data_IF_553922539827
#
_entry.id   IF_553922539827
#
_cell.length_a   1.000
_cell.length_b   1.000
_cell.length_c   1.000
_cell.angle_alpha   90.00
_cell.angle_beta   90.00
_cell.angle_gamma   90.00
#
_symmetry.space_group_name_H-M   'P 1'
#
loop_
_entity.id
_entity.type
_entity.pdbx_description
1 polymer ?
#
# COMPACT_ATOMS: atom_id res chain seq x y z
N UNK A 1 0.59 4.38 -29.60
CA UNK A 1 -1.37 4.09 -29.28
C UNK A 1 -1.58 3.47 -28.03
N UNK A 2 -1.58 3.97 -26.70
CA UNK A 2 -2.16 3.81 -25.46
C UNK A 2 -3.13 3.43 -25.88
N UNK A 3 -3.97 2.15 -25.89
CA UNK A 3 -4.86 1.26 -25.72
C UNK A 3 -5.58 1.07 -23.96
N UNK A 4 -5.34 1.98 -23.32
CA UNK A 4 -6.20 1.57 -22.15
C UNK A 4 -7.19 1.32 -21.92
N UNK A 5 -7.53 0.21 -22.63
CA UNK A 5 -9.16 -0.50 -22.43
C UNK A 5 -9.43 0.03 -20.95
N UNK A 6 -10.06 0.62 -20.51
CA UNK A 6 -10.67 0.78 -19.21
C UNK A 6 -11.06 -0.55 -18.59
N UNK A 7 -11.73 -1.12 -19.18
CA UNK A 7 -12.25 -2.99 -18.68
C UNK A 7 -11.06 -3.80 -18.35
N UNK A 8 -10.51 -3.56 -19.15
CA UNK A 8 -8.97 -4.72 -19.57
C UNK A 8 -8.68 -4.20 -18.19
N UNK A 9 -7.98 -2.81 -17.61
CA UNK A 9 -7.60 -2.78 -16.54
C UNK A 9 -7.69 -2.87 -14.89
N UNK A 10 -9.69 -2.85 -15.08
CA UNK A 10 -10.48 -2.93 -13.96
C UNK A 10 -10.31 -4.94 -13.97
N UNK A 11 -10.03 -5.78 -14.81
CA UNK A 11 -10.21 -7.24 -15.07
C UNK A 11 -8.84 -7.46 -14.25
N UNK A 12 -7.82 -6.63 -14.65
CA UNK A 12 -5.71 -7.14 -13.88
C UNK A 12 -5.97 -7.15 -12.32
N UNK A 13 -7.25 -6.35 -11.94
CA UNK A 13 -7.21 -6.50 -10.52
C UNK A 13 -7.81 -8.02 -10.25
N UNK A 14 -8.25 -8.48 -11.07
CA UNK A 14 -8.63 -9.58 -10.70
C UNK A 14 -8.14 -11.11 -11.04
N UNK A 15 -6.84 -10.94 -11.40
CA UNK A 15 -5.78 -11.69 -11.98
C UNK A 15 -5.41 -13.30 -11.07
N UNK A 16 -5.37 -13.37 -10.09
CA UNK A 16 -5.31 -14.71 -9.45
C UNK A 16 -6.48 -15.48 -9.17
N UNK A 17 -7.56 -15.06 -9.21
CA UNK A 17 -9.09 -15.04 -8.92
C UNK A 17 -9.13 -15.76 -9.80
N UNK A 18 -9.22 -15.24 -11.56
CA UNK A 18 -9.00 -15.69 -12.85
C UNK A 18 -8.36 -16.82 -13.09
N UNK A 19 -7.01 -16.95 -12.63
CA UNK A 19 -5.87 -18.59 -12.39
C UNK A 19 -6.96 -19.18 -11.85
N UNK A 20 -7.52 -19.14 -10.62
CA UNK A 20 -7.95 -20.48 -9.55
C UNK A 20 -9.58 -20.33 -10.44
N UNK A 21 -9.85 -19.71 -11.03
CA UNK A 21 -11.07 -20.22 -11.73
C UNK A 21 -11.15 -20.74 -12.63
N UNK A 22 -9.50 -20.32 -13.60
CA UNK A 22 -9.39 -21.27 -14.34
C UNK A 22 -8.99 -22.77 -14.13
N UNK A 23 -8.05 -22.62 -13.35
CA UNK A 23 -7.87 -24.17 -12.81
C UNK A 23 -8.67 -24.69 -12.42
N UNK A 24 -9.92 -24.41 -11.56
CA UNK A 24 -10.87 -25.03 -11.09
C UNK A 24 -11.91 -25.86 -11.97
N UNK A 25 -12.21 -24.60 -12.98
CA UNK A 25 -12.91 -24.94 -14.15
C UNK A 25 -12.54 -26.01 -15.61
N UNK A 26 -10.87 -25.97 -15.57
CA UNK A 26 -10.25 -27.10 -16.36
C UNK A 26 -10.11 -28.01 -15.67
N UNK A 27 -10.20 -28.63 -14.53
CA UNK A 27 -10.39 -29.65 -13.60
C UNK A 27 -11.42 -30.50 -14.31
N UNK A 28 -12.74 -29.60 -13.71
CA UNK A 28 -14.11 -29.64 -13.95
C UNK A 28 -14.35 -30.40 -15.50
N UNK A 29 -14.09 -29.82 -15.99
CA UNK A 29 -14.27 -29.70 -17.75
C UNK A 29 -13.16 -31.53 -18.44
N UNK A 30 -12.47 -31.55 -17.78
CA UNK A 30 -11.52 -33.11 -17.85
C UNK A 30 -12.37 -33.59 -17.11
N UNK A 31 -12.61 -33.82 -16.14
CA UNK A 31 -13.71 -35.00 -14.85
C UNK A 31 -14.77 -34.89 -16.07
N UNK A 32 -15.93 -34.09 -16.27
CA UNK A 32 -16.82 -34.47 -17.11
C UNK A 32 -16.68 -34.67 -18.71
N UNK A 33 -15.34 -34.89 -19.29
CA UNK A 33 -14.90 -35.52 -20.49
C UNK A 33 -14.98 -34.29 -21.57
N UNK A 34 -15.02 -33.34 -21.27
CA UNK A 34 -14.97 -32.30 -22.39
C UNK A 34 -13.65 -31.13 -22.51
N UNK A 35 -12.97 -32.53 -23.23
CA UNK A 35 -11.57 -31.99 -23.67
C UNK A 35 -11.26 -31.16 -24.09
N UNK A 36 -11.87 -30.34 -25.49
CA UNK A 36 -11.15 -29.54 -26.29
C UNK A 36 -11.87 -27.77 -25.26
N UNK A 37 -13.39 -27.74 -24.37
CA UNK A 37 -13.13 -27.11 -23.48
C UNK A 37 -11.79 -26.88 -22.37
N UNK A 38 -11.77 -27.70 -21.94
CA UNK A 38 -10.26 -28.09 -21.08
C UNK A 38 -9.81 -27.26 -21.70
N UNK A 39 -8.92 -27.50 -22.74
CA UNK A 39 -7.67 -27.20 -23.35
C UNK A 39 -8.01 -25.55 -23.70
N UNK A 40 -8.74 -25.27 -24.34
CA UNK A 40 -8.91 -23.64 -24.04
C UNK A 40 -8.69 -22.93 -22.09
N UNK A 41 -9.74 -23.51 -21.67
CA UNK A 41 -9.24 -23.40 -20.07
C UNK A 41 -8.32 -23.23 -19.33
N UNK A 42 -7.32 -24.10 -20.00
CA UNK A 42 -5.79 -24.47 -19.61
C UNK A 42 -5.06 -23.46 -19.84
N UNK A 43 -5.24 -22.68 -21.51
CA UNK A 43 -4.20 -22.06 -22.03
C UNK A 43 -4.65 -20.46 -21.54
N UNK A 44 -5.98 -20.20 -21.08
CA UNK A 44 -6.23 -18.91 -19.98
C UNK A 44 -5.77 -18.80 -18.64
N UNK A 45 -5.85 -20.02 -17.94
CA UNK A 45 -5.43 -20.33 -17.08
C UNK A 45 -3.49 -20.15 -16.32
N UNK A 46 -3.03 -20.57 -17.66
CA UNK A 46 -1.69 -20.83 -18.10
C UNK A 46 -0.98 -19.07 -17.92
N UNK A 47 -1.94 -18.36 -19.24
CA UNK A 47 -1.90 -16.98 -19.32
C UNK A 47 -1.69 -16.14 -17.61
N UNK A 48 -3.00 -16.17 -17.13
CA UNK A 48 -3.39 -15.73 -15.79
C UNK A 48 -2.08 -16.00 -15.21
N UNK A 49 -1.67 -17.51 -14.88
CA UNK A 49 -0.84 -17.78 -14.06
C UNK A 49 0.71 -17.09 -14.26
N UNK A 50 0.98 -16.85 -15.68
CA UNK A 50 2.12 -16.13 -16.17
C UNK A 50 1.77 -14.73 -15.97
N UNK A 51 0.42 -13.92 -15.58
CA UNK A 51 0.84 -12.54 -15.57
C UNK A 51 0.60 -12.47 -13.90
N UNK A 52 0.11 -13.52 -13.00
CA UNK A 52 0.23 -13.59 -11.75
C UNK A 52 1.50 -13.59 -10.95
N UNK A 53 2.27 -14.35 -11.87
CA UNK A 53 4.27 -14.30 -11.56
C UNK A 53 5.14 -12.95 -12.15
N UNK A 54 4.42 -12.32 -12.89
CA UNK A 54 5.52 -10.94 -13.60
C UNK A 54 5.49 -9.80 -12.71
N UNK A 55 4.89 -10.33 -11.74
CA UNK A 55 4.61 -8.68 -11.01
C UNK A 55 6.32 -8.07 -10.51
N UNK A 56 6.84 -6.95 -10.90
CA UNK A 56 7.83 -6.42 -11.11
C UNK A 56 8.31 -6.27 -9.57
N UNK A 57 9.69 -6.48 -9.55
CA UNK A 57 9.99 -5.82 -8.09
C UNK A 57 10.26 -6.94 -7.13
N UNK A 58 9.80 -8.06 -7.91
CA UNK A 58 10.37 -9.46 -7.00
C UNK A 58 11.50 -10.41 -6.89
N UNK A 59 11.79 -10.24 -6.31
CA UNK A 59 13.01 -11.42 -6.01
C UNK A 59 12.85 -12.74 -6.89
N UNK A 60 13.18 -13.76 -7.49
CA UNK A 60 12.45 -14.60 -8.38
C UNK A 60 13.64 -15.98 -7.00
N UNK A 61 12.80 -16.39 -5.76
CA UNK A 61 13.25 -16.99 -5.26
C UNK A 61 12.08 -17.19 -3.92
N UNK A 62 11.44 -16.51 -3.60
CA UNK A 62 10.36 -16.40 -1.99
C UNK A 62 9.25 -16.43 -2.15
N UNK A 63 8.65 -16.60 -3.69
CA UNK A 63 7.04 -16.77 -4.17
C UNK A 63 6.79 -18.52 -3.87
N UNK A 64 6.62 -18.71 -2.64
CA UNK A 64 5.15 -20.04 -2.26
C UNK A 64 3.93 -19.13 -1.99
N UNK A 65 3.06 -19.65 -2.65
CA UNK A 65 1.83 -19.65 -2.07
C UNK A 65 1.73 -20.42 -0.93
N UNK A 66 2.62 -20.78 -0.27
CA UNK A 66 1.90 -21.65 0.96
C UNK A 66 3.05 -21.03 2.14
N UNK A 67 3.73 -20.59 1.87
CA UNK A 67 5.03 -19.53 3.25
C UNK A 67 4.41 -18.39 3.97
N UNK A 68 3.63 -17.97 4.22
CA UNK A 68 3.81 -17.19 5.32
C UNK A 68 4.73 -17.90 6.27
N UNK A 69 5.91 -17.58 5.96
CA UNK A 69 7.17 -18.77 6.56
C UNK A 69 7.60 -17.00 7.40
N UNK A 70 7.58 -16.89 8.45
CA UNK A 70 8.37 -15.82 9.59
C UNK A 70 10.14 -16.08 9.18
N UNK A 71 10.30 -15.19 8.02
CA UNK A 71 11.65 -15.19 8.03
C UNK A 71 12.33 -14.87 9.50
N UNK A 72 12.63 -15.74 10.36
CA UNK A 72 14.07 -15.39 11.03
C UNK A 72 15.46 -14.69 10.50
N UNK A 73 15.77 -13.60 11.35
CA UNK A 73 16.70 -12.50 10.83
C UNK A 73 17.97 -13.84 10.75
N UNK A 74 18.78 -13.60 9.33
CA UNK A 74 20.09 -14.43 9.37
C UNK A 74 21.05 -14.12 10.40
N UNK A 75 21.52 -15.06 11.26
CA UNK A 75 22.42 -15.18 12.87
C UNK A 75 23.42 -14.17 12.18
N UNK A 76 24.44 -13.60 11.42
CA UNK A 76 24.86 -12.95 10.92
C UNK A 76 24.63 -11.24 11.14
N UNK A 77 23.46 -10.38 11.02
CA UNK A 77 23.18 -9.47 10.39
C UNK A 77 22.75 -8.52 11.98
N UNK A 78 22.87 -8.65 12.74
CA UNK A 78 22.23 -8.43 14.25
C UNK A 78 23.16 -7.33 14.36
N UNK A 79 24.42 -6.67 14.14
CA UNK A 79 24.93 -5.53 14.80
C UNK A 79 24.63 -4.21 14.74
N UNK A 80 23.86 -4.34 13.25
CA UNK A 80 24.02 -2.63 12.53
C UNK A 80 22.38 -2.40 11.82
N UNK A 81 21.50 -3.02 12.22
CA UNK A 81 20.31 -2.76 11.90
C UNK A 81 19.20 -2.16 13.09
N UNK A 82 18.18 -1.18 12.42
CA UNK A 82 17.42 -0.78 13.03
C UNK A 82 15.77 -1.37 12.57
N UNK A 83 15.34 -1.68 13.18
CA UNK A 83 14.03 -2.65 13.40
C UNK A 83 12.70 -1.40 13.04
N UNK A 84 11.80 -1.33 12.59
CA UNK A 84 10.36 -0.43 12.07
C UNK A 84 9.09 -1.10 12.02
N UNK A 85 8.41 -1.25 13.11
CA UNK A 85 7.10 -1.61 12.62
C UNK A 85 6.31 -0.50 12.47
N UNK A 86 5.57 -0.67 10.86
CA UNK A 86 4.94 0.33 10.27
C UNK A 86 3.39 0.01 9.99
N UNK A 87 2.80 0.73 10.27
CA UNK A 87 1.66 0.60 9.63
C UNK A 87 0.81 1.69 8.92
N UNK A 88 -0.23 1.08 7.46
CA UNK A 88 -1.03 1.94 6.82
C UNK A 88 -1.96 1.17 7.11
N UNK A 89 -3.48 2.31 7.06
CA UNK A 89 -4.56 2.07 6.94
C UNK A 89 -5.33 3.32 6.45
N UNK A 90 -6.11 2.82 5.64
CA UNK A 90 -7.47 3.54 5.13
C UNK A 90 -8.48 3.58 5.61
N UNK A 91 -8.94 4.19 6.44
CA UNK A 91 -9.76 4.64 7.78
C UNK A 91 -11.64 5.05 6.93
N UNK A 92 -11.64 5.08 5.97
CA UNK A 92 -12.50 4.91 5.43
C UNK A 92 -13.81 6.22 6.00
N UNK A 93 -13.71 7.49 5.23
CA UNK A 93 -14.43 8.83 5.48
C UNK A 93 -15.56 8.38 6.32
N UNK A 94 -16.10 7.93 5.94
CA UNK A 94 -18.05 7.05 6.60
C UNK A 94 -17.48 6.46 7.57
N UNK A 95 -16.69 6.06 7.85
CA UNK A 95 -16.27 5.23 9.22
C UNK A 95 -17.00 5.92 10.67
N UNK A 96 -18.30 5.24 11.05
CA UNK A 96 -18.81 5.56 12.04
C UNK A 96 -18.76 5.20 13.34
N UNK A 97 -17.31 4.61 13.54
CA UNK A 97 -16.75 3.70 14.84
C UNK A 97 -15.61 4.78 15.08
N UNK A 98 -15.86 5.85 15.44
CA UNK A 98 -14.37 6.96 15.74
C UNK A 98 -13.57 6.02 17.38
N UNK A 99 -14.53 5.75 18.02
CA UNK A 99 -14.27 4.67 19.74
C UNK A 99 -13.64 3.88 19.08
N UNK A 100 -13.85 2.97 18.31
CA UNK A 100 -12.57 1.80 17.78
C UNK A 100 -11.68 2.28 17.66
N UNK A 101 -11.16 3.66 16.91
CA UNK A 101 -10.01 4.16 16.67
C UNK A 101 -9.27 4.19 17.94
N UNK A 102 -9.59 5.00 19.04
CA UNK A 102 -9.28 5.31 20.33
C UNK A 102 -8.46 4.26 20.54
N UNK A 103 -9.42 3.19 20.77
CA UNK A 103 -8.86 1.53 21.65
C UNK A 103 -8.00 1.06 20.79
N UNK A 104 -7.94 0.96 19.21
CA UNK A 104 -7.59 0.64 18.27
C UNK A 104 -5.71 1.05 18.72
N UNK A 105 -5.80 2.51 18.88
CA UNK A 105 -4.88 3.28 19.13
C UNK A 105 -3.72 3.11 19.93
N UNK A 106 -4.95 2.53 21.38
CA UNK A 106 -4.06 2.15 22.77
C UNK A 106 -3.40 1.12 22.33
N UNK A 107 -3.98 -0.17 21.71
CA UNK A 107 -3.02 -1.38 21.87
C UNK A 107 -2.20 -1.92 20.36
N UNK A 108 -2.34 -0.64 19.49
CA UNK A 108 -1.25 -0.55 18.72
C UNK A 108 0.19 -0.99 19.11
N UNK A 109 0.99 -1.92 18.70
CA UNK A 109 2.77 -1.43 18.93
C UNK A 109 3.31 -1.39 17.89
N UNK A 110 2.90 -0.50 16.90
CA UNK A 110 3.62 0.00 15.79
C UNK A 110 4.54 1.21 16.46
N UNK A 111 5.78 1.49 15.36
CA UNK A 111 6.41 2.78 15.69
C UNK A 111 5.81 4.01 14.82
N UNK A 112 5.30 3.67 13.55
CA UNK A 112 4.79 4.49 12.91
C UNK A 112 3.27 3.60 11.94
N UNK A 113 2.74 4.96 12.18
CA UNK A 113 1.10 4.57 11.69
C UNK A 113 0.84 5.48 10.73
N UNK A 114 0.29 5.20 9.48
CA UNK A 114 -0.08 6.52 8.26
C UNK A 114 -1.37 5.88 7.98
N UNK A 115 -2.39 6.66 7.81
CA UNK A 115 -3.74 7.17 7.61
C UNK A 115 -4.39 7.94 6.38
N UNK A 116 -5.05 7.27 5.70
CA UNK A 116 -5.79 7.80 4.47
C UNK A 116 -7.37 7.80 4.92
N UNK A 117 -8.16 8.47 4.31
CA UNK A 117 -9.45 9.45 4.52
C UNK A 117 -9.99 9.72 6.04
N UNK A 118 -8.61 10.66 6.40
CA UNK A 118 -9.40 11.17 8.23
C UNK A 118 -10.15 12.38 7.94
N UNK A 119 -11.09 12.27 8.60
CA UNK A 119 -12.03 13.06 9.16
C UNK A 119 -11.65 14.31 10.05
N UNK A 120 -12.21 15.26 10.64
CA UNK A 120 -11.77 16.22 11.75
C UNK A 120 -12.71 15.67 12.36
N UNK A 121 -13.17 14.66 13.48
CA UNK A 121 -13.03 13.89 13.94
C UNK A 121 -12.13 12.45 14.08
N UNK A 122 -11.28 11.73 13.52
CA UNK A 122 -10.60 11.09 13.42
C UNK A 122 -9.02 11.90 13.70
N UNK A 123 -9.43 12.96 13.14
CA UNK A 123 -8.08 13.55 13.50
C UNK A 123 -8.00 14.41 14.95
N UNK A 124 -9.06 14.59 15.28
CA UNK A 124 -8.93 14.98 17.15
C UNK A 124 -8.46 13.59 17.82
N UNK A 125 -9.27 12.34 17.27
CA UNK A 125 -7.96 11.05 18.39
C UNK A 125 -7.09 11.05 18.33
N UNK A 126 -6.91 10.86 17.18
CA UNK A 126 -5.33 10.74 16.34
C UNK A 126 -4.47 11.83 17.57
N UNK A 127 -4.86 13.39 17.62
CA UNK A 127 -4.12 14.10 18.31
C UNK A 127 -4.04 14.08 19.81
N UNK A 128 -5.31 13.14 20.39
CA UNK A 128 -5.21 13.06 21.78
C UNK A 128 -4.14 11.66 21.73
N UNK A 129 -3.82 10.87 21.04
CA UNK A 129 -2.86 9.75 21.01
C UNK A 129 -0.97 10.16 21.43
N UNK A 130 -0.87 11.42 21.86
CA UNK A 130 0.21 12.14 21.64
C UNK A 130 1.26 11.30 22.66
N UNK A 131 1.41 11.16 23.51
CA UNK A 131 1.90 10.26 24.58
C UNK A 131 2.15 8.92 23.69
N UNK A 132 1.88 8.37 23.06
CA UNK A 132 2.29 7.27 22.36
C UNK A 132 3.09 7.31 21.23
N UNK A 133 2.52 8.36 20.04
CA UNK A 133 2.90 9.04 19.36
C UNK A 133 3.32 10.89 18.94
N UNK A 134 4.63 10.86 19.92
CA UNK A 134 4.80 12.50 19.78
C UNK A 134 4.92 13.09 18.74
N UNK A 135 5.39 12.93 17.77
CA UNK A 135 5.61 13.15 16.52
C UNK A 135 4.11 12.88 15.47
N UNK A 136 3.49 13.79 15.28
CA UNK A 136 1.86 13.98 14.91
C UNK A 136 2.56 14.88 12.92
N UNK A 137 1.96 14.16 12.28
CA UNK A 137 1.63 15.47 10.95
C UNK A 137 0.34 15.14 10.22
N UNK A 138 -0.54 16.04 9.92
CA UNK A 138 -1.74 16.33 9.50
C UNK A 138 -1.97 16.66 7.99
N UNK A 139 -1.96 15.88 7.15
CA UNK A 139 -1.59 16.51 5.86
C UNK A 139 -2.96 16.98 5.05
N UNK A 140 -3.68 18.18 5.26
CA UNK A 140 -4.85 18.75 4.42
C UNK A 140 -4.96 19.08 3.82
N UNK A 141 -5.88 18.81 2.51
CA UNK A 141 -5.57 20.17 1.43
C UNK A 141 -5.91 21.66 1.85
N UNK A 142 -4.64 21.85 1.78
CA UNK A 142 -4.87 23.73 1.53
C UNK A 142 -6.01 24.44 1.66
N UNK A 143 -7.05 24.09 0.78
CA UNK A 143 -8.41 24.59 0.72
C UNK A 143 -9.65 24.19 1.31
N UNK A 144 -9.09 23.02 1.90
CA UNK A 144 -10.38 22.40 2.46
C UNK A 144 -10.33 23.23 4.15
N UNK A 145 -9.22 24.24 4.35
CA UNK A 145 -9.86 25.10 5.52
C UNK A 145 -10.63 26.31 5.55
N UNK A 146 -10.45 26.72 4.13
CA UNK A 146 -11.44 27.81 3.33
C UNK A 146 -12.18 27.61 2.42
N UNK A 147 -12.90 26.36 1.95
CA UNK A 147 -14.65 26.40 1.53
C UNK A 147 -15.29 25.05 2.13
N UNK A 148 -16.28 25.67 2.94
CA UNK A 148 -16.91 24.79 4.09
C UNK A 148 -17.99 23.76 3.14
N UNK A 149 -17.86 23.90 1.65
CA UNK A 149 -18.76 23.15 0.55
C UNK A 149 -18.01 22.44 -0.28
N UNK A 150 -16.69 22.54 0.18
CA UNK A 150 -15.86 21.04 -0.22
C UNK A 150 -15.44 20.17 0.39
N UNK A 151 -15.92 18.66 0.29
CA UNK A 151 -15.73 17.90 0.84
C UNK A 151 -14.28 17.55 1.03
N UNK A 152 -13.66 18.26 2.62
CA UNK A 152 -12.63 18.83 3.02
C UNK A 152 -12.10 16.72 3.17
N UNK A 153 -12.47 16.10 3.97
CA UNK A 153 -12.02 15.17 4.57
C UNK A 153 -11.81 13.92 3.47
N UNK A 154 -12.29 13.80 2.41
CA UNK A 154 -12.35 12.17 1.41
C UNK A 154 -10.89 12.18 1.06
N UNK A 155 -9.74 13.41 1.49
CA UNK A 155 -8.41 12.68 1.00
C UNK A 155 -7.62 13.39 2.08
N UNK A 156 -7.96 13.29 3.33
CA UNK A 156 -6.77 13.41 4.32
C UNK A 156 -5.76 12.72 4.30
N UNK A 157 -4.77 12.98 4.92
CA UNK A 157 -3.25 11.96 5.67
C UNK A 157 -2.84 12.51 6.81
N UNK A 158 -2.68 11.23 7.39
CA UNK A 158 -2.02 11.33 8.95
C UNK A 158 -0.21 10.36 8.73
N UNK A 159 0.11 10.85 9.76
CA UNK A 159 1.35 10.58 10.15
C UNK A 159 1.50 10.66 11.67
N UNK A 160 1.39 10.00 12.23
CA UNK A 160 1.68 9.29 14.08
C UNK A 160 3.18 8.32 13.76
N UNK A 161 3.89 9.04 14.49
CA UNK A 161 5.06 8.50 15.19
C UNK A 161 5.66 8.18 16.10
N UNK A 162 6.91 7.42 16.61
CA UNK A 162 7.24 7.30 18.05
C UNK A 162 8.72 8.19 17.74
N UNK A 163 8.60 8.62 16.57
CA UNK A 163 10.01 9.26 16.20
C UNK A 163 9.77 10.28 15.69
N UNK A 164 10.68 11.16 15.59
CA UNK A 164 10.90 12.81 15.05
C UNK A 164 11.09 12.77 13.59
N UNK A 165 9.71 13.72 13.12
CA UNK A 165 9.42 13.92 11.84
C UNK A 165 10.31 15.03 11.22
N UNK A 166 11.02 15.32 10.24
CA UNK A 166 11.53 16.66 10.11
C UNK A 166 11.01 17.02 8.40
N UNK A 167 10.86 17.96 7.74
CA UNK A 167 10.49 18.29 6.84
C UNK A 167 8.69 17.71 6.24
N UNK A 168 7.73 18.17 7.11
CA UNK A 168 6.54 16.80 7.08
C UNK A 168 5.88 18.46 5.93
N UNK A 169 5.33 17.86 4.68
CA UNK A 169 4.93 18.53 3.54
C UNK A 169 3.96 17.79 3.00
N UNK A 170 3.01 18.68 2.30
CA UNK A 170 1.71 17.92 1.00
C UNK A 170 2.33 19.02 -0.28
N UNK A 171 2.74 17.47 -1.04
CA UNK A 171 3.10 17.07 -2.55
C UNK A 171 1.73 17.31 -2.98
N UNK A 172 1.19 18.28 -4.15
CA UNK A 172 0.44 18.62 -5.11
C UNK A 172 0.17 18.53 -6.13
N UNK A 173 0.13 17.52 -7.23
CA UNK A 173 0.12 17.84 -8.73
C UNK A 173 -0.99 18.77 -9.16
N UNK A 174 -0.15 19.71 -9.75
CA UNK A 174 -1.16 20.86 -10.48
C UNK A 174 -2.33 20.63 -11.39
N UNK A 175 -3.27 20.65 -11.10
CA UNK A 175 -4.46 19.70 -11.98
C UNK A 175 -5.12 18.92 -11.34
N UNK A 176 -4.47 17.82 -10.93
CA UNK A 176 -4.86 16.72 -10.36
C UNK A 176 -4.70 16.15 -9.44
N UNK A 177 -5.46 15.06 -8.48
CA UNK A 177 -5.13 14.58 -7.42
C UNK A 177 -5.00 14.84 -6.49
N UNK A 178 -5.37 13.51 -5.79
CA UNK A 178 -4.86 13.44 -4.42
C UNK A 178 -3.47 13.86 -3.68
N UNK A 179 -3.63 14.48 -2.37
CA UNK A 179 -2.28 14.75 -1.85
C UNK A 179 -1.41 13.38 -2.04
N UNK A 180 0.06 13.65 -1.76
CA UNK A 180 1.13 13.31 -1.05
C UNK A 180 1.97 13.54 0.34
N UNK A 181 1.42 13.03 1.25
CA UNK A 181 1.80 13.57 2.75
C UNK A 181 3.46 13.53 2.50
N UNK A 182 4.37 13.75 2.69
CA UNK A 182 5.83 13.48 2.59
C UNK A 182 6.56 13.89 4.68
N UNK A 183 7.65 12.91 4.90
CA UNK A 183 8.06 13.61 6.04
C UNK A 183 9.29 12.57 5.83
N UNK A 184 10.30 13.38 6.62
CA UNK A 184 11.25 12.71 6.88
C UNK A 184 11.49 12.00 8.41
N UNK A 185 11.43 10.64 8.06
CA UNK A 185 11.44 10.01 9.49
C UNK A 185 13.03 9.79 10.15
N UNK A 186 13.27 9.93 11.94
CA UNK A 186 14.94 10.29 12.10
C UNK A 186 14.56 8.85 12.98
N UNK A 187 15.74 7.88 12.92
CA UNK A 187 15.44 6.31 13.35
C UNK A 187 16.44 6.45 14.38
N UNK A 188 16.28 5.84 15.29
CA UNK A 188 17.76 5.57 16.47
C UNK A 188 19.34 5.28 15.50
N UNK A 189 20.49 5.81 16.01
CA UNK A 189 21.55 5.65 15.29
C UNK A 189 21.56 6.50 14.00
N UNK A 190 20.86 7.70 14.07
CA UNK A 190 20.91 8.53 12.84
C UNK A 190 20.75 7.91 11.46
N UNK A 191 20.00 7.18 11.76
CA UNK A 191 19.52 7.04 9.88
C UNK A 191 18.01 7.75 9.57
N UNK A 192 17.80 8.27 8.36
CA UNK A 192 17.04 8.73 8.19
C UNK A 192 16.06 8.36 7.11
N UNK A 193 14.89 7.81 6.99
CA UNK A 193 13.74 7.27 6.11
C UNK A 193 12.71 8.59 5.46
N UNK A 194 13.46 8.76 3.92
CA UNK A 194 11.63 9.68 3.50
C UNK A 194 10.28 8.86 3.45
N UNK A 195 9.47 8.74 4.24
CA UNK A 195 8.30 8.75 4.21
C UNK A 195 7.26 9.68 3.13
N UNK A 196 6.66 8.77 2.54
CA UNK A 196 5.66 9.25 1.27
C UNK A 196 3.99 8.53 1.67
N UNK A 197 3.12 9.33 2.47
CA UNK A 197 1.92 8.28 2.60
C UNK A 197 0.81 8.77 0.84
N UNK A 198 0.28 7.88 0.54
CA UNK A 198 -0.55 7.94 -0.82
C UNK A 198 -1.87 7.52 -0.77
N UNK A 199 -2.88 8.42 -1.28
CA UNK A 199 -3.78 7.81 -1.41
C UNK A 199 -4.41 7.97 -2.69
N UNK A 200 -4.82 7.59 -3.76
CA UNK A 200 -5.13 7.56 -5.07
C UNK A 200 -6.61 7.58 -5.63
N UNK A 201 -6.74 8.08 -6.37
CA UNK A 201 -8.08 8.14 -7.10
C UNK A 201 -8.89 7.07 -7.46
N UNK A 202 -9.49 6.29 -6.92
CA UNK A 202 -10.72 5.06 -7.49
C UNK A 202 -10.69 4.95 -8.94
N UNK A 203 -10.50 3.85 -9.09
CA UNK A 203 -10.26 3.77 -10.74
C UNK A 203 -11.75 2.92 -11.30
N UNK A 204 -13.03 3.37 -10.86
CA UNK A 204 -14.05 2.60 -11.12
C UNK A 204 -14.77 3.84 -12.12
N UNK A 205 -14.60 4.81 -12.32
CA UNK A 205 -14.61 5.79 -13.68
C UNK A 205 -13.25 5.70 -14.21
N UNK A 206 -13.20 6.20 -15.57
CA UNK A 206 -12.12 6.65 -16.66
C UNK A 206 -11.54 7.85 -16.06
N UNK A 207 -11.96 9.26 -15.23
CA UNK A 207 -11.47 10.11 -14.92
C UNK A 207 -10.74 9.71 -13.18
N UNK A 208 -11.31 8.56 -12.76
CA UNK A 208 -10.44 7.91 -11.53
C UNK A 208 -9.15 7.54 -11.84
N UNK A 209 -9.34 6.13 -13.20
CA UNK A 209 -8.18 5.43 -13.41
C UNK A 209 -7.00 6.51 -13.86
N UNK A 210 -7.59 7.71 -14.93
CA UNK A 210 -6.51 8.71 -15.14
C UNK A 210 -6.00 9.49 -13.83
N UNK A 211 -6.82 9.98 -13.27
CA UNK A 211 -6.13 10.42 -12.09
C UNK A 211 -5.05 9.66 -11.22
N UNK A 212 -5.31 8.21 -11.00
CA UNK A 212 -4.61 7.50 -10.35
C UNK A 212 -3.26 7.53 -11.16
N UNK A 213 -3.43 6.99 -12.38
CA UNK A 213 -1.89 6.76 -13.04
C UNK A 213 -1.23 7.77 -13.48
N UNK A 214 -1.92 9.16 -13.47
CA UNK A 214 -0.90 10.57 -13.74
C UNK A 214 -0.06 10.64 -12.47
N UNK A 215 -1.09 10.77 -11.21
CA UNK A 215 -0.19 10.98 -9.94
C UNK A 215 0.93 9.83 -9.71
N UNK A 216 0.36 8.34 -9.86
CA UNK A 216 1.26 7.81 -9.83
C UNK A 216 2.58 8.16 -10.63
N UNK A 217 2.54 8.10 -11.78
CA UNK A 217 4.08 8.52 -12.79
C UNK A 217 4.50 9.96 -12.14
N UNK A 218 3.58 10.87 -11.73
CA UNK A 218 4.13 12.09 -11.03
C UNK A 218 4.96 11.86 -9.55
N UNK A 219 4.84 10.92 -9.22
CA UNK A 219 4.86 10.68 -8.29
C UNK A 219 6.55 9.91 -7.81
N UNK A 220 6.40 8.99 -9.09
CA UNK A 220 7.56 8.41 -9.82
C UNK A 220 8.79 9.41 -9.65
N UNK A 221 8.51 10.41 -10.73
CA UNK A 221 9.51 11.32 -10.82
C UNK A 221 10.00 11.56 -9.97
N UNK A 222 9.06 12.14 -8.53
CA UNK A 222 9.75 13.19 -7.46
C UNK A 222 10.68 12.28 -6.85
N UNK A 223 10.04 11.09 -6.64
CA UNK A 223 10.91 9.60 -5.83
C UNK A 223 12.42 9.43 -6.47
N UNK A 224 11.96 9.42 -7.84
CA UNK A 224 13.63 8.92 -8.35
C UNK A 224 14.43 10.10 -8.23
N UNK A 225 14.36 11.44 -7.66
CA UNK A 225 15.25 12.72 -7.70
C UNK A 225 15.48 12.03 -6.18
N UNK A 226 15.15 11.55 -5.15
CA UNK A 226 16.06 11.01 -4.09
C UNK A 226 16.55 9.57 -4.04
N UNK A 227 17.72 9.92 -3.19
CA UNK A 227 18.50 8.50 -3.41
C UNK A 227 18.64 7.78 -2.07
N UNK A 228 18.14 8.70 -0.94
CA UNK A 228 18.20 7.95 0.09
C UNK A 228 16.85 6.75 0.36
N UNK A 229 16.62 6.10 1.68
CA UNK A 229 16.40 5.23 1.81
C UNK A 229 14.74 5.66 1.97
N UNK A 230 13.72 4.93 1.30
CA UNK A 230 12.33 5.11 0.82
C UNK A 230 11.24 4.15 2.13
N UNK A 231 10.13 5.19 2.45
CA UNK A 231 8.95 4.46 2.52
C UNK A 231 8.09 4.79 1.70
N UNK A 232 7.18 4.37 0.75
CA UNK A 232 5.87 4.80 0.18
C UNK A 232 4.58 3.82 0.56
N UNK A 233 3.81 4.16 1.73
CA UNK A 233 2.63 3.43 1.72
C UNK A 233 1.16 4.39 1.41
N UNK A 234 0.35 3.87 1.28
CA UNK A 234 -1.17 3.90 1.59
C UNK A 234 -2.22 3.12 0.84
N UNK A 235 -3.31 3.64 0.32
CA UNK A 235 -4.03 3.30 -0.28
C UNK A 235 -3.75 4.19 -1.93
N UNK A 236 -3.38 3.08 -3.07
CA UNK A 236 -3.12 2.80 -4.31
C UNK A 236 -4.14 2.56 -5.41
N UNK A 237 -5.74 2.34 -4.72
CA UNK A 237 -6.71 1.76 -5.53
C UNK A 237 -5.98 0.78 -7.03
N UNK A 238 -4.96 0.35 -6.82
CA UNK A 238 -4.05 -0.44 -8.08
C UNK A 238 -3.62 -1.51 -6.92
N UNK A 239 -3.93 -3.17 -7.45
CA UNK A 239 -3.61 -3.98 -7.21
C UNK A 239 -1.97 -4.37 -8.29
N UNK A 240 -1.31 -5.17 -7.66
CA UNK A 240 0.15 -5.04 -8.11
C UNK A 240 0.05 -5.86 -9.05
N UNK A 241 -0.95 -6.75 -10.05
CA UNK A 241 -1.41 -7.09 -11.47
C UNK A 241 -1.47 -5.87 -12.39
N UNK A 242 -1.68 -4.53 -11.80
CA UNK A 242 -1.86 -3.21 -13.01
C UNK A 242 -0.64 -2.78 -13.31
N UNK A 243 -0.87 -2.57 -14.91
CA UNK A 243 -0.01 -2.29 -15.66
C UNK A 243 1.12 -0.79 -15.06
N UNK A 244 0.00 0.27 -14.31
CA UNK A 244 0.21 1.46 -13.58
C UNK A 244 0.95 1.32 -12.65
N UNK A 245 0.53 0.34 -11.80
CA UNK A 245 1.69 0.05 -10.21
C UNK A 245 3.17 -0.84 -11.00
N UNK A 246 2.98 -1.38 -11.70
CA UNK A 246 4.00 -2.26 -12.52
C UNK A 246 5.24 -1.02 -12.67
N UNK A 247 5.14 -0.08 -13.60
CA UNK A 247 5.38 1.00 -14.02
C UNK A 247 6.10 1.86 -12.72
N UNK A 248 5.08 2.86 -11.93
CA UNK A 248 5.71 2.93 -10.89
C UNK A 248 6.82 2.33 -9.92
N UNK A 249 6.33 0.94 -9.78
CA UNK A 249 7.70 0.15 -8.96
C UNK A 249 8.99 0.33 -10.08
N UNK A 250 8.91 0.35 -11.23
CA UNK A 250 10.03 0.60 -11.80
C UNK A 250 10.71 1.93 -11.78
N UNK A 251 10.24 2.81 -12.25
CA UNK A 251 10.38 4.29 -12.46
C UNK A 251 10.58 4.95 -10.97
N UNK A 252 10.51 4.53 -9.90
CA UNK A 252 10.42 4.96 -8.47
C UNK A 252 11.90 4.43 -8.05
N UNK A 253 12.33 2.73 -8.65
CA UNK A 253 12.94 1.79 -8.04
C UNK A 253 12.57 1.31 -6.82
N UNK A 254 11.43 0.97 -6.41
CA UNK A 254 10.96 0.32 -5.29
C UNK A 254 10.80 -0.76 -5.16
N UNK A 255 10.79 -1.44 -3.92
CA UNK A 255 10.45 -3.19 -3.90
C UNK A 255 9.44 -3.55 -3.29
N UNK A 256 8.45 -4.28 -2.91
CA UNK A 256 7.74 -4.56 -2.69
C UNK A 256 7.63 -6.51 -2.08
N UNK A 257 6.66 -6.58 -1.55
CA UNK A 257 6.56 -8.12 -1.60
C UNK A 257 5.84 -8.85 -2.55
N UNK A 258 5.58 -10.28 -2.42
CA UNK A 258 5.12 -10.81 -3.47
C UNK A 258 3.61 -11.30 -3.04
N UNK A 259 3.55 -11.81 -2.11
CA UNK A 259 2.20 -11.97 -1.70
C UNK A 259 1.69 -11.28 -0.17
N UNK A 260 0.43 -10.27 -1.38
CA UNK A 260 0.28 -9.07 -0.46
C UNK A 260 -0.95 -9.97 0.19
N UNK A 261 -1.59 -9.65 1.41
CA UNK A 261 -2.84 -9.83 1.86
C UNK A 261 -4.10 -8.63 1.66
N UNK A 262 -5.53 -9.88 1.41
CA UNK A 262 -6.34 -8.68 0.87
C UNK A 262 -6.77 -8.03 2.07
N UNK A 263 -6.62 -6.42 1.25
CA UNK A 263 -6.91 -5.62 2.19
C UNK A 263 -8.14 -4.84 1.82
N UNK A 264 -9.24 -5.18 0.86
CA UNK A 264 -10.38 -4.14 -0.07
C UNK A 264 -11.09 -5.35 -0.27
N UNK A 265 -12.14 -5.87 -0.63
CA UNK A 265 -13.33 -5.06 0.99
C UNK A 265 -13.05 -5.74 2.00
N UNK A 266 -13.27 -5.02 3.09
CA UNK A 266 -12.33 -5.80 4.57
C UNK A 266 -13.20 -6.97 4.83
N UNK A 267 -14.55 -7.34 4.22
CA UNK A 267 -15.61 -8.89 4.63
C UNK A 267 -14.88 -9.65 3.72
N UNK A 268 -13.94 -9.59 2.39
CA UNK A 268 -13.41 -10.39 1.84
C UNK A 268 -12.56 -11.21 2.67
N UNK A 269 -11.68 -10.64 3.47
CA UNK A 269 -10.41 -11.23 4.50
C UNK A 269 -9.45 -11.20 3.29
N UNK A 270 -8.43 -12.37 3.63
CA UNK A 270 -7.55 -12.36 2.42
C UNK A 270 -7.71 -12.67 0.77
N UNK A 271 -9.34 -13.08 0.68
CA UNK A 271 -9.55 -12.83 -0.59
C UNK A 271 -10.21 -11.41 -1.09
N UNK A 272 -9.97 -10.65 -0.56
CA UNK A 272 -9.81 -9.35 -0.46
C UNK A 272 -8.91 -8.74 -2.25
N UNK A 273 -8.88 -7.10 -2.74
CA UNK A 273 -8.13 -6.73 -3.01
C UNK A 273 -6.65 -6.68 -2.53
N UNK A 274 -5.76 -6.82 -2.85
CA UNK A 274 -4.39 -6.07 -2.53
C UNK A 274 -4.34 -4.46 -3.10
N UNK A 275 -4.78 -3.41 -2.68
CA UNK A 275 -4.88 -2.13 -3.21
C UNK A 275 -4.12 -1.35 -2.04
N UNK A 276 -3.86 -1.94 -0.47
CA UNK A 276 -3.14 -0.74 -0.03
C UNK A 276 -1.83 -1.72 0.02
N UNK A 277 -0.56 -0.51 0.13
CA UNK A 277 0.83 -1.06 -0.43
C UNK A 277 1.45 -0.80 0.73
N UNK A 278 2.71 -0.97 1.13
CA UNK A 278 4.16 -0.54 1.61
C UNK A 278 5.60 -1.32 0.36
N UNK A 279 5.72 0.06 -0.02
CA UNK A 279 6.86 -0.11 -0.82
C UNK A 279 8.31 0.27 -0.30
N UNK A 280 9.26 -0.27 -0.67
CA UNK A 280 10.09 0.21 0.35
C UNK A 280 11.74 0.75 -1.01
N UNK A 281 12.39 1.02 -0.73
CA UNK A 281 14.20 1.35 -1.25
C UNK A 281 15.14 1.82 -0.40
N UNK A 282 15.76 1.11 -0.37
CA UNK A 282 16.85 1.02 0.94
C UNK A 282 16.47 0.58 2.08
N UNK A 283 15.72 -0.36 1.90
CA UNK A 283 14.44 -1.08 3.37
C UNK A 283 14.12 -1.90 2.93
N UNK A 284 13.87 -3.05 3.77
CA UNK A 284 14.05 -4.75 3.90
C UNK A 284 12.71 -4.85 4.26
N UNK A 285 11.42 -5.02 3.54
CA UNK A 285 10.06 -5.59 4.21
C UNK A 285 10.85 -7.53 4.83
N UNK A 286 10.16 -7.70 6.26
CA UNK A 286 10.56 -8.36 6.74
C UNK A 286 9.00 -9.43 6.77
N UNK A 287 8.15 -8.93 7.21
CA UNK A 287 7.05 -9.37 7.25
C UNK A 287 5.74 -8.75 6.96
N UNK A 288 4.73 -8.80 6.14
CA UNK A 288 3.67 -8.28 6.41
C UNK A 288 2.03 -8.92 6.52
N UNK A 289 1.35 -8.12 7.10
CA UNK A 289 -0.15 -8.74 7.84
C UNK A 289 -0.69 -7.73 7.35
N UNK A 290 -2.15 -8.36 7.29
CA UNK A 290 -3.34 -7.17 6.98
C UNK A 290 -3.94 -7.76 8.37
N UNK A 291 -4.31 -6.84 9.69
CA UNK A 291 -4.84 -6.78 11.01
C UNK A 291 -6.69 -7.05 10.94
N UNK A 292 -7.20 -6.98 11.67
CA UNK A 292 -8.68 -6.65 12.07
C UNK A 292 -8.70 -5.36 11.65
N UNK A 293 -10.40 -5.33 10.79
CA UNK A 293 -10.73 -3.65 10.63
C UNK A 293 -11.35 -3.32 11.85
N UNK A 294 -12.02 -2.27 11.83
CA UNK A 294 -12.49 -1.42 13.10
C UNK A 294 -13.46 -0.61 12.40
N UNK A 295 -14.55 -1.35 11.47
CA UNK A 295 -15.41 0.11 11.26
C UNK A 295 -14.54 0.64 9.35
N UNK A 296 -14.12 0.26 9.22
CA UNK A 296 -13.51 0.53 7.54
C UNK A 296 -13.41 -0.52 6.83
N UNK A 297 -13.77 -0.16 5.61
CA UNK A 297 -13.99 -1.26 4.51
C UNK A 297 -12.81 -1.47 4.15
N UNK A 298 -11.43 -1.17 4.56
CA UNK A 298 -10.21 -1.57 4.35
C UNK A 298 -9.89 -2.17 5.76
N UNK A 299 -8.88 -3.32 5.68
CA UNK A 299 -8.03 -4.28 6.82
C UNK A 299 -6.78 -2.91 6.90
N UNK A 300 -6.48 -3.07 8.28
CA UNK A 300 -5.04 -2.54 8.13
C UNK A 300 -3.98 -3.21 7.37
N UNK A 301 -2.66 -2.68 7.42
CA UNK A 301 -1.90 -3.35 6.66
C UNK A 301 -0.25 -2.96 7.22
N UNK A 302 0.33 -4.16 8.16
CA UNK A 302 1.52 -3.78 8.90
C UNK A 302 2.71 -4.23 8.17
N UNK A 303 3.44 -3.59 8.34
CA UNK A 303 5.00 -4.54 7.84
C UNK A 303 6.03 -4.02 9.14
N UNK A 304 6.78 -5.27 9.20
CA UNK A 304 7.68 -5.58 9.93
C UNK A 304 9.00 -4.76 8.93
N UNK A 305 9.71 -3.88 9.34
CA UNK A 305 10.85 -3.41 7.85
C UNK A 305 11.91 -3.16 8.92
N UNK A 306 13.19 -3.41 7.79
CA UNK A 306 14.65 -3.56 8.41
C UNK A 306 15.55 -2.69 7.84
N UNK A 307 16.34 -2.03 8.62
CA UNK A 307 16.74 -0.89 7.96
C UNK A 307 18.68 -0.79 8.39
N UNK A 308 19.77 -0.33 7.43
CA UNK A 308 20.58 -0.63 7.61
C UNK A 308 21.06 0.77 9.02
N UNK A 309 21.50 0.24 10.05
CA UNK A 309 22.20 1.61 11.23
C UNK A 309 23.13 2.31 11.21
N UNK A 310 22.74 2.93 9.88
CA UNK A 310 23.46 3.85 9.90
C UNK A 310 23.25 4.75 8.20
N UNK A 311 22.85 5.67 8.09
CA UNK A 311 22.07 5.92 6.46
C UNK A 311 23.19 5.93 5.43
N UNK A 312 22.79 5.12 4.42
CA UNK A 312 23.42 4.96 3.41
C UNK A 312 24.45 6.31 2.46
N UNK A 313 25.71 6.65 3.87
CA UNK A 313 26.59 7.67 2.70
C UNK A 313 26.92 6.86 1.61
N UNK A 314 26.30 7.51 0.70
CA UNK A 314 26.72 8.18 -0.88
C UNK A 314 27.24 9.56 -1.40
#
# INVERSE_FOLDING_TARGET
LDLHFWPAELLSHFTEIFFLMGLALTVFLIVVHCFVPAAAAAVLTVYFGFAASSVPGVEPGQASLLSVAHAQPAEGERADTVSLRFVTHNLYVHNDRPDALAEWLQRQDADVIVFQEISANTAAIMAAARDRYPHQFFGWPANCVEQPNVRPWLNGLAILSRYPLRNPSVYRQTGYGAPVAFADLLLPGGATVRLAVVHTSNPLRRSGLRSRDQLMAALAEELSRYDGALIVAGDFNATPYTPAFARFLDDARLTTVRAYPGTYPQIAGDFGLPIDHVLVRGVRIADIEALDAFGSDHRPLRADLVLPAGGAQH
#
